data_IF_722882495479
#
_entry.id   IF_722882495479
#
_cell.length_a   1.000
_cell.length_b   1.000
_cell.length_c   1.000
_cell.angle_alpha   90.00
_cell.angle_beta   90.00
_cell.angle_gamma   90.00
#
_symmetry.space_group_name_H-M   'P 1'
#
loop_
_entity.id
_entity.type
_entity.pdbx_description
1 polymer ?
#
# COMPACT_ATOMS: atom_id res chain seq x y z
N UNK A 1 3.14 19.59 -31.16
CA UNK A 1 2.48 19.22 -30.34
C UNK A 1 2.34 17.87 -30.48
N UNK A 2 2.36 17.17 -29.53
CA UNK A 2 1.74 15.45 -29.21
C UNK A 2 0.87 14.99 -28.25
N UNK A 3 -0.77 14.66 -28.36
CA UNK A 3 -1.07 13.75 -27.28
C UNK A 3 -1.17 12.92 -27.49
N UNK A 4 -1.88 12.11 -26.87
CA UNK A 4 -2.07 10.66 -26.83
C UNK A 4 -3.33 10.38 -25.69
N UNK A 5 -4.52 9.71 -25.56
CA UNK A 5 -5.13 9.19 -24.14
C UNK A 5 -5.18 8.06 -24.64
N UNK A 6 -5.58 7.25 -24.27
CA UNK A 6 -5.92 6.03 -23.49
C UNK A 6 -6.26 4.87 -22.48
N UNK A 7 -7.30 4.23 -22.50
CA UNK A 7 -7.47 3.39 -21.67
C UNK A 7 -6.40 1.90 -21.32
N UNK A 8 -6.90 1.79 -20.04
CA UNK A 8 -5.73 0.34 -20.12
C UNK A 8 -7.19 -0.56 -18.86
N UNK A 9 -6.57 -1.86 -18.64
CA UNK A 9 -6.82 -2.54 -17.08
C UNK A 9 -5.53 -3.71 -17.16
N UNK A 10 -5.66 -3.92 -16.10
CA UNK A 10 -4.41 -4.53 -14.95
C UNK A 10 -4.68 -4.84 -14.30
N UNK A 11 -3.64 -5.65 -13.54
CA UNK A 11 -4.15 -6.15 -12.11
C UNK A 11 -2.78 -5.67 -11.52
N UNK A 12 -2.83 -5.43 -10.70
CA UNK A 12 -1.78 -5.21 -9.07
C UNK A 12 -1.71 -6.04 -7.92
N UNK A 13 -0.98 -5.62 -7.36
CA UNK A 13 -0.69 -6.78 -5.65
C UNK A 13 0.48 -5.84 -5.55
N UNK A 14 0.00 -5.24 -4.24
CA UNK A 14 0.64 -4.36 -3.46
C UNK A 14 0.97 -5.27 -1.96
N UNK A 15 2.24 -5.24 -1.10
CA UNK A 15 2.04 -5.68 0.28
C UNK A 15 2.82 -4.69 0.77
N UNK A 16 2.50 -4.05 2.05
CA UNK A 16 3.28 -3.55 3.07
C UNK A 16 3.06 -4.24 4.50
N UNK A 17 4.98 -4.08 4.57
CA UNK A 17 5.37 -4.82 5.91
C UNK A 17 5.82 -3.91 7.07
N UNK A 18 6.14 -4.02 8.16
CA UNK A 18 7.03 -3.35 9.14
C UNK A 18 7.00 -4.58 10.29
N UNK A 19 8.53 -4.11 11.07
CA UNK A 19 8.92 -5.28 12.47
C UNK A 19 9.34 -4.35 13.23
N UNK A 20 8.78 -3.84 14.03
CA UNK A 20 9.10 -3.55 15.37
C UNK A 20 9.95 -4.61 16.42
N UNK A 21 11.19 -3.82 16.50
CA UNK A 21 12.03 -4.23 17.12
C UNK A 21 12.49 -3.70 18.60
N UNK A 22 12.09 -4.24 19.61
CA UNK A 22 12.62 -3.09 21.36
C UNK A 22 11.32 -2.37 21.37
N UNK A 23 11.79 -1.41 22.14
CA UNK A 23 11.29 -0.18 22.53
C UNK A 23 10.06 -0.22 23.80
N UNK A 24 9.41 0.85 24.39
CA UNK A 24 8.85 1.09 25.43
C UNK A 24 7.22 0.92 25.48
N UNK A 25 6.53 0.46 25.87
CA UNK A 25 5.11 0.39 25.43
C UNK A 25 4.46 0.88 26.98
N UNK A 26 3.08 1.07 26.50
CA UNK A 26 2.69 1.84 27.61
C UNK A 26 0.78 1.32 27.40
N UNK A 27 0.49 0.63 28.53
CA UNK A 27 -1.06 -0.09 28.43
C UNK A 27 -1.48 1.01 29.48
N UNK A 28 -3.41 0.40 29.01
CA UNK A 28 -4.14 0.65 29.91
C UNK A 28 -4.12 2.05 30.95
N UNK A 29 -3.85 3.05 29.56
CA UNK A 29 -3.78 4.28 30.06
C UNK A 29 -2.92 4.93 31.03
N UNK A 30 -1.68 4.03 31.09
CA UNK A 30 -0.38 4.22 31.43
C UNK A 30 -0.45 3.49 32.92
N UNK A 31 -0.71 3.16 33.03
CA UNK A 31 -0.96 1.91 34.11
C UNK A 31 0.11 0.98 34.33
N UNK A 32 0.13 0.45 33.36
CA UNK A 32 1.16 -0.95 32.49
C UNK A 32 2.07 0.11 31.80
N UNK A 33 3.52 0.18 32.21
CA UNK A 33 4.82 0.61 31.31
C UNK A 33 5.68 -0.52 31.60
N UNK A 34 6.59 -0.44 30.04
CA UNK A 34 7.56 -2.09 30.25
C UNK A 34 8.19 -1.56 28.71
N UNK A 35 9.56 -2.20 28.93
CA UNK A 35 10.46 -2.38 27.52
C UNK A 35 10.01 -3.57 27.05
N UNK A 36 10.05 -3.26 25.61
CA UNK A 36 10.32 -5.02 25.04
C UNK A 36 11.83 -4.88 24.97
N UNK A 37 12.53 -6.03 24.85
CA UNK A 37 14.31 -6.34 24.74
C UNK A 37 14.61 -5.53 23.48
N UNK A 38 15.69 -4.93 23.45
CA UNK A 38 16.80 -4.47 22.62
C UNK A 38 16.96 -5.38 21.46
N UNK A 39 16.46 -4.71 20.59
CA UNK A 39 16.86 -6.04 19.07
C UNK A 39 15.64 -7.87 18.72
N UNK A 40 14.87 -7.18 19.73
CA UNK A 40 14.19 -8.66 19.59
C UNK A 40 12.57 -8.11 18.78
N UNK A 41 11.98 -9.37 17.98
CA UNK A 41 11.16 -8.81 17.49
C UNK A 41 9.71 -8.47 18.13
N UNK A 42 8.91 -7.61 18.74
CA UNK A 42 7.78 -7.20 19.60
C UNK A 42 6.47 -7.58 18.58
N UNK A 43 6.33 -6.82 17.51
CA UNK A 43 5.18 -6.77 16.72
C UNK A 43 6.03 -6.51 15.07
N UNK A 44 5.51 -7.43 14.81
CA UNK A 44 5.58 -7.83 12.57
C UNK A 44 3.82 -7.59 11.94
N UNK A 45 3.63 -6.75 11.44
CA UNK A 45 2.61 -5.99 10.59
C UNK A 45 2.74 -6.71 8.74
N UNK A 46 1.91 -6.61 8.55
CA UNK A 46 2.03 -6.63 7.00
C UNK A 46 0.30 -6.80 6.56
N UNK A 47 0.53 -6.05 5.21
CA UNK A 47 -1.05 -5.74 4.40
C UNK A 47 -0.45 -6.05 3.10
N UNK A 48 -1.23 -7.08 2.75
CA UNK A 48 -1.59 -7.69 0.73
C UNK A 48 -2.72 -7.16 0.49
N UNK A 49 -2.41 -6.13 -0.57
CA UNK A 49 -3.44 -6.21 -1.76
C UNK A 49 -3.58 -6.77 -2.77
N UNK A 50 -4.70 -6.82 -3.36
CA UNK A 50 -4.84 -8.00 -4.33
C UNK A 50 -6.25 -7.41 -5.44
N UNK A 51 -6.20 -6.86 -7.02
CA UNK A 51 -6.73 -6.08 -7.41
C UNK A 51 -6.79 -5.97 -8.64
N UNK A 52 -7.69 -6.23 -9.47
CA UNK A 52 -8.15 -6.13 -11.14
C UNK A 52 -8.61 -4.57 -10.99
N UNK A 53 -7.51 -3.92 -12.20
CA UNK A 53 -8.11 -2.47 -12.25
C UNK A 53 -8.33 -2.22 -13.32
N UNK A 54 -9.07 -1.24 -13.45
CA UNK A 54 -8.88 0.09 -14.95
C UNK A 54 -8.44 1.15 -15.41
N UNK A 55 -8.54 2.30 -15.78
CA UNK A 55 -7.59 3.33 -16.23
C UNK A 55 -7.61 3.91 -17.13
N UNK A 56 -6.98 5.50 -16.88
CA UNK A 56 -7.02 6.52 -18.11
C UNK A 56 -6.03 6.91 -18.02
N UNK A 57 -5.35 6.76 -19.22
CA UNK A 57 -4.10 7.70 -19.37
C UNK A 57 -4.09 8.67 -20.19
N UNK A 58 -3.31 10.06 -20.16
CA UNK A 58 -3.07 11.12 -20.96
C UNK A 58 -1.53 11.55 -20.80
N UNK A 59 -0.41 11.42 -22.09
CA UNK A 59 0.27 12.08 -22.69
C UNK A 59 0.16 13.02 -23.39
N UNK A 60 0.81 14.52 -22.54
CA UNK A 60 1.51 15.50 -23.20
C UNK A 60 3.09 15.52 -24.00
N UNK A 61 3.46 15.84 -25.28
CA UNK A 61 4.47 16.40 -25.29
C UNK A 61 4.74 17.52 -26.07
N UNK A 62 5.85 18.40 -25.61
CA UNK A 62 5.74 19.65 -26.45
C UNK A 62 6.84 19.71 -26.80
N UNK A 63 7.69 20.35 -27.71
CA UNK A 63 9.29 20.29 -27.96
C UNK A 63 9.89 19.10 -26.72
N UNK A 64 10.30 19.84 -26.11
CA UNK A 64 11.73 18.54 -25.16
C UNK A 64 10.72 18.22 -23.92
N UNK A 65 9.85 18.91 -23.46
CA UNK A 65 8.79 18.37 -22.10
C UNK A 65 8.00 17.18 -22.49
N UNK A 66 7.66 16.70 -21.84
CA UNK A 66 6.78 15.54 -21.94
C UNK A 66 5.72 15.31 -20.52
N UNK A 67 4.31 15.17 -20.20
CA UNK A 67 3.61 15.11 -19.27
C UNK A 67 2.96 14.16 -19.42
N UNK A 68 3.04 12.92 -18.74
CA UNK A 68 2.23 11.71 -18.68
C UNK A 68 1.05 11.99 -17.36
N UNK A 69 0.10 11.85 -17.40
CA UNK A 69 -1.02 11.43 -16.45
C UNK A 69 -1.92 10.23 -16.23
N UNK A 70 -1.89 9.36 -15.40
CA UNK A 70 -2.52 7.95 -15.16
C UNK A 70 -3.43 7.88 -13.68
N UNK A 71 -5.02 7.98 -14.20
CA UNK A 71 -5.45 7.30 -13.13
C UNK A 71 -6.19 5.87 -13.11
N UNK A 72 -6.28 5.61 -12.39
CA UNK A 72 -6.75 4.15 -11.90
C UNK A 72 -7.70 3.97 -11.05
N UNK A 73 -8.57 3.19 -11.38
CA UNK A 73 -9.63 2.39 -10.26
C UNK A 73 -9.97 1.44 -10.25
N UNK A 74 -10.53 0.69 -8.68
CA UNK A 74 -11.03 -0.50 -8.59
C UNK A 74 -12.32 -0.61 -7.55
N UNK A 75 -13.07 -1.06 -7.64
CA UNK A 75 -14.39 -1.91 -6.53
C UNK A 75 -13.88 -3.10 -6.27
N UNK A 76 -12.68 -3.54 -7.09
CA UNK A 76 -12.53 -5.47 -5.85
C UNK A 76 -11.23 -5.49 -5.67
N UNK A 77 -10.79 -4.61 -4.79
CA UNK A 77 -9.80 -4.76 -3.95
C UNK A 77 -10.36 -6.34 -2.96
N UNK A 78 -9.01 -7.13 -2.78
CA UNK A 78 -8.93 -8.30 -1.61
C UNK A 78 -7.60 -7.23 -1.04
N UNK A 79 -8.29 -7.94 0.42
CA UNK A 79 -6.53 -7.29 1.31
C UNK A 79 -6.81 -8.53 2.59
N UNK A 80 -5.81 -8.62 2.97
CA UNK A 80 -5.40 -9.41 3.52
C UNK A 80 -4.57 -8.89 4.52
N UNK A 81 -4.27 -8.66 5.81
CA UNK A 81 -3.30 -8.78 6.97
C UNK A 81 -3.35 -9.47 8.03
N UNK A 82 -1.54 -9.88 8.67
CA UNK A 82 -1.37 -10.25 9.23
C UNK A 82 -0.86 -9.14 10.51
N UNK A 83 -1.05 -9.59 11.65
CA UNK A 83 -0.11 -8.77 12.86
C UNK A 83 0.28 -9.63 13.95
N UNK A 84 1.35 -10.27 14.30
CA UNK A 84 2.00 -10.99 14.88
C UNK A 84 2.28 -10.50 16.04
N UNK A 85 2.09 -10.66 17.02
CA UNK A 85 2.56 -10.25 18.63
C UNK A 85 3.25 -11.22 19.44
N UNK A 86 4.71 -11.29 18.96
CA UNK A 86 5.51 -12.30 19.73
C UNK A 86 5.76 -11.91 21.11
N UNK A 87 5.57 -11.36 22.05
CA UNK A 87 5.75 -11.79 23.57
C UNK A 87 4.44 -11.94 24.32
N UNK A 88 3.10 -11.96 23.26
CA UNK A 88 2.06 -12.07 23.68
C UNK A 88 1.63 -14.06 22.66
N UNK A 89 2.69 -14.28 21.77
CA UNK A 89 2.64 -15.20 20.98
C UNK A 89 0.87 -15.40 20.48
N UNK A 90 0.30 -14.33 19.99
CA UNK A 90 -0.68 -13.86 19.52
C UNK A 90 -0.62 -13.69 17.91
N UNK A 91 -1.90 -14.14 16.99
CA UNK A 91 -2.03 -13.25 15.78
C UNK A 91 -3.19 -12.76 15.64
N UNK A 92 -3.35 -11.96 14.63
CA UNK A 92 -4.27 -11.30 14.22
C UNK A 92 -4.50 -11.33 12.85
N UNK A 93 -5.72 -11.75 11.89
CA UNK A 93 -5.62 -11.74 10.62
C UNK A 93 -7.10 -10.79 10.51
N UNK A 94 -6.84 -9.94 9.27
CA UNK A 94 -8.39 -9.44 9.12
C UNK A 94 -7.75 -10.10 7.31
N UNK A 95 -9.62 -10.31 6.93
CA UNK A 95 -9.92 -10.21 5.70
C UNK A 95 -11.12 -9.46 4.83
N UNK A 96 -10.27 -8.42 4.10
CA UNK A 96 -11.64 -8.00 3.49
C UNK A 96 -11.85 -7.83 2.27
N UNK A 97 -12.70 -7.83 1.61
CA UNK A 97 -13.08 -7.76 0.04
C UNK A 97 -13.90 -6.62 -0.64
N UNK A 98 -13.80 -6.78 -1.70
CA UNK A 98 -14.40 -5.84 -2.62
C UNK A 98 -14.59 -4.33 -2.11
N UNK A 99 -13.09 -3.79 -1.50
CA UNK A 99 -13.12 -2.38 -1.18
C UNK A 99 -12.70 -1.44 -2.36
N UNK A 100 -12.56 0.05 -2.73
CA UNK A 100 -12.23 0.56 -3.54
C UNK A 100 -10.77 1.26 -2.98
N UNK A 101 -10.37 0.89 -4.45
CA UNK A 101 -8.64 1.83 -4.58
C UNK A 101 -8.49 3.09 -5.95
N UNK A 102 -8.15 3.72 -5.66
CA UNK A 102 -8.02 5.14 -6.15
C UNK A 102 -6.37 5.23 -6.25
N UNK A 103 -5.85 5.94 -7.87
CA UNK A 103 -4.74 6.17 -7.96
C UNK A 103 -4.24 7.20 -8.75
N UNK A 104 -3.29 8.38 -8.46
CA UNK A 104 -3.15 9.51 -9.83
C UNK A 104 -1.68 9.15 -9.53
N UNK A 105 -1.24 8.87 -10.77
CA UNK A 105 0.03 9.21 -10.93
C UNK A 105 0.50 10.29 -12.27
N UNK A 106 1.34 11.30 -12.03
CA UNK A 106 1.67 12.40 -12.51
C UNK A 106 3.24 12.16 -13.10
N UNK A 107 3.91 12.35 -14.19
CA UNK A 107 4.73 12.50 -14.33
C UNK A 107 5.33 13.79 -15.34
N UNK A 108 6.55 14.28 -14.82
CA UNK A 108 7.26 15.89 -16.10
C UNK A 108 8.68 15.06 -16.35
N UNK A 109 8.73 15.21 -17.75
CA UNK A 109 10.05 14.84 -18.33
C UNK A 109 11.17 15.73 -19.20
N UNK A 110 11.79 16.13 -19.14
CA UNK A 110 12.76 16.81 -19.81
C UNK A 110 13.61 15.89 -20.81
N UNK A 111 13.40 16.10 -22.53
CA UNK A 111 14.48 15.62 -23.28
C UNK A 111 16.00 16.21 -23.78
N UNK A 112 17.02 16.16 -23.08
CA UNK A 112 17.91 16.93 -22.75
C UNK A 112 18.89 16.30 -24.73
N UNK A 113 18.52 15.13 -25.05
CA UNK A 113 18.48 14.17 -26.34
C UNK A 113 17.44 13.30 -26.76
N UNK A 114 17.71 13.86 -28.11
CA UNK A 114 16.04 12.32 -28.95
C UNK A 114 15.90 11.08 -27.68
N UNK A 115 16.74 10.59 -27.71
CA UNK A 115 16.92 9.18 -26.94
C UNK A 115 16.51 9.46 -25.08
N UNK A 116 17.33 10.88 -25.02
CA UNK A 116 17.53 10.82 -23.31
C UNK A 116 16.58 11.62 -22.83
N UNK A 117 15.70 11.50 -21.54
CA UNK A 117 14.90 12.11 -20.85
C UNK A 117 15.62 12.03 -19.32
N UNK A 118 15.26 12.92 -18.68
CA UNK A 118 15.29 13.08 -17.04
C UNK A 118 13.56 13.15 -17.08
N UNK A 119 13.60 12.90 -15.56
CA UNK A 119 11.72 12.73 -15.00
C UNK A 119 11.29 13.45 -13.47
N UNK A 120 10.70 13.61 -13.31
CA UNK A 120 10.04 13.73 -12.01
C UNK A 120 8.57 13.46 -11.75
N UNK A 121 8.93 12.07 -11.16
CA UNK A 121 6.89 11.30 -11.02
C UNK A 121 6.65 11.46 -9.42
N UNK A 122 5.53 12.14 -9.26
CA UNK A 122 4.34 11.81 -8.28
C UNK A 122 3.11 10.70 -8.21
N UNK A 123 2.83 9.87 -7.49
CA UNK A 123 1.95 9.16 -7.40
C UNK A 123 1.56 9.57 -5.83
N UNK A 124 0.07 8.97 -6.10
CA UNK A 124 -1.08 9.47 -4.87
C UNK A 124 -2.07 7.77 -5.35
N UNK A 125 -2.15 6.85 -3.63
CA UNK A 125 -2.55 5.66 -4.21
C UNK A 125 -3.64 5.81 -2.32
N UNK A 126 -4.45 5.23 -3.08
CA UNK A 126 -5.42 5.36 -1.70
C UNK A 126 -6.49 4.15 -1.92
N UNK A 127 -6.30 2.98 -0.55
CA UNK A 127 -6.92 2.25 -0.45
C UNK A 127 -8.21 2.19 0.44
N UNK A 128 -9.25 2.53 0.08
CA UNK A 128 -10.25 3.06 0.86
C UNK A 128 -10.99 2.09 2.04
N UNK A 129 -10.95 2.30 3.24
CA UNK A 129 -11.80 1.70 4.68
C UNK A 129 -12.70 0.95 3.99
N UNK A 130 -12.50 -0.39 4.05
CA UNK A 130 -13.90 -1.29 4.38
C UNK A 130 -13.30 -2.10 5.80
N UNK A 131 -14.94 -2.45 6.30
CA UNK A 131 -14.96 -3.37 7.43
C UNK A 131 -14.85 -5.28 6.35
N UNK A 132 -14.72 -6.12 7.58
CA UNK A 132 -14.43 -7.51 7.19
C UNK A 132 -14.28 -8.23 8.42
N UNK A 133 -13.88 -9.50 8.25
CA UNK A 133 -13.77 -10.66 9.14
C UNK A 133 -12.12 -10.11 9.94
N UNK A 134 -11.95 -10.06 11.20
CA UNK A 134 -10.88 -10.74 11.96
C UNK A 134 -10.65 -11.71 12.24
N UNK A 135 -9.75 -12.43 12.78
CA UNK A 135 -9.45 -14.10 13.36
C UNK A 135 -8.69 -13.35 14.26
N UNK A 136 -8.72 -13.90 15.54
CA UNK A 136 -7.91 -13.92 16.69
C UNK A 136 -6.96 -15.19 16.94
N UNK A 137 -5.87 -15.40 17.01
CA UNK A 137 -5.04 -17.10 17.29
C UNK A 137 -4.02 -16.95 18.53
N UNK A 138 -4.45 -17.52 19.91
CA UNK A 138 -3.53 -17.68 20.79
C UNK A 138 -3.20 -19.28 20.70
N UNK A 139 -2.11 -19.83 20.49
CA UNK A 139 -2.12 -21.09 20.39
C UNK A 139 -1.62 -21.46 21.95
N UNK A 140 -1.05 -20.46 22.36
CA UNK A 140 -0.70 -21.05 23.99
C UNK A 140 -1.62 -21.19 24.69
N UNK A 141 -2.92 -20.06 24.47
CA UNK A 141 -4.18 -20.48 25.50
C UNK A 141 -4.91 -21.26 24.77
N UNK A 142 -4.94 -22.13 23.13
CA UNK A 142 -5.85 -23.01 22.49
C UNK A 142 -7.17 -22.39 22.09
N UNK A 143 -6.79 -20.97 21.81
CA UNK A 143 -8.24 -20.31 21.55
C UNK A 143 -8.19 -19.82 19.66
N UNK A 144 -9.02 -19.94 19.06
CA UNK A 144 -9.45 -19.28 17.93
C UNK A 144 -10.59 -18.66 17.62
N UNK A 145 -10.66 -17.07 17.85
CA UNK A 145 -11.98 -17.08 17.26
C UNK A 145 -11.79 -15.97 15.89
N UNK A 146 -13.03 -15.82 15.17
CA UNK A 146 -13.49 -15.18 14.42
C UNK A 146 -14.41 -14.52 14.24
N UNK A 147 -14.54 -13.56 14.12
CA UNK A 147 -15.53 -12.46 14.16
C UNK A 147 -15.75 -12.04 12.78
N UNK A 148 -17.04 -11.19 12.24
CA UNK A 148 -17.30 -10.73 11.19
C UNK A 148 -18.00 -9.22 11.40
N UNK A 149 -17.11 -8.61 10.03
CA UNK A 149 -17.40 -6.94 10.76
C UNK A 149 -16.81 -6.31 11.72
N UNK A 150 -15.56 -7.17 11.98
CA UNK A 150 -14.89 -6.86 13.27
C UNK A 150 -13.66 -6.24 13.20
N UNK A 151 -12.85 -6.37 11.51
CA UNK A 151 -11.52 -5.74 11.19
C UNK A 151 -11.76 -4.78 10.02
N UNK A 152 -11.28 -3.99 10.15
CA UNK A 152 -11.26 -2.52 9.04
C UNK A 152 -10.10 -2.57 8.66
N UNK A 153 -9.90 -2.27 7.36
CA UNK A 153 -8.59 -1.90 6.45
C UNK A 153 -8.43 -0.71 5.41
N UNK A 154 -7.57 0.07 5.61
CA UNK A 154 -7.28 0.68 5.21
C UNK A 154 -5.67 1.47 4.71
N UNK A 155 -5.20 1.85 3.56
CA UNK A 155 -3.71 2.66 3.23
C UNK A 155 -4.13 3.53 2.50
N UNK A 156 -3.15 4.78 2.52
CA UNK A 156 -2.99 5.74 1.64
C UNK A 156 -1.88 5.76 2.04
N UNK A 157 -0.92 6.36 0.69
CA UNK A 157 0.13 6.72 0.16
C UNK A 157 0.98 7.40 -0.91
N UNK A 158 2.29 8.15 -0.80
CA UNK A 158 2.53 8.98 -1.77
C UNK A 158 4.01 8.11 -2.26
N UNK A 159 4.05 8.61 -3.29
CA UNK A 159 5.79 8.55 -4.09
C UNK A 159 5.90 9.30 -4.90
N UNK A 160 7.41 9.96 -4.45
CA UNK A 160 8.12 10.76 -5.34
C UNK A 160 9.50 9.91 -6.05
N UNK A 161 9.45 9.68 -7.55
CA UNK A 161 10.42 9.44 -8.20
C UNK A 161 10.86 10.06 -8.89
N UNK A 162 12.70 10.20 -9.06
CA UNK A 162 13.36 11.11 -10.11
C UNK A 162 13.90 9.58 -10.57
N UNK A 163 14.24 10.19 -12.25
CA UNK A 163 14.81 9.39 -12.87
C UNK A 163 15.30 9.65 -14.63
N UNK A 164 16.06 9.00 -14.99
CA UNK A 164 16.43 8.94 -16.07
C UNK A 164 15.95 7.41 -17.24
N UNK A 165 15.53 8.03 -18.17
CA UNK A 165 14.91 6.80 -19.23
C UNK A 165 15.75 7.72 -20.40
N UNK A 166 16.38 6.09 -21.34
CA UNK A 166 17.12 6.65 -22.40
C UNK A 166 16.40 5.40 -23.57
N UNK A 167 16.26 5.53 -24.79
CA UNK A 167 15.66 4.38 -25.34
C UNK A 167 16.70 4.43 -26.95
N UNK A 168 17.27 3.36 -27.27
CA UNK A 168 17.87 2.49 -28.34
C UNK A 168 17.44 2.89 -29.50
#
# INVERSE_FOLDING_TARGET
DQYRVGVLAGYQQSSFSWLAKGGSYSYSNGTEIGNFPRGQPGIAYMQKFKLPYIGLSARYKYEKFETNLLFKYSDWVDTTTNDEHYARGVTFKDDVNNSRYYAVVADVGYYFTPQAKVYLEGSWNQYQEKRGSLSYNSPSEGVYEKENDAGSIENEFYTVTMGMKYSF
#
